data_IF_745485542145
#
_entry.id   IF_745485542145
#
_cell.length_a   1.000
_cell.length_b   1.000
_cell.length_c   1.000
_cell.angle_alpha   90.00
_cell.angle_beta   90.00
_cell.angle_gamma   90.00
#
_symmetry.space_group_name_H-M   'P 1'
#
loop_
_entity.id
_entity.type
_entity.pdbx_description
1 polymer ?
#
# COMPACT_ATOMS: atom_id res chain seq x y z
N UNK A 1 -42.51 23.81 -5.40
CA UNK A 1 -42.74 23.72 -3.80
C UNK A 1 -43.43 22.20 -3.72
N UNK A 2 -42.44 21.37 -2.81
CA UNK A 2 -43.09 21.19 -1.25
C UNK A 2 -41.97 21.09 -0.50
N UNK A 3 -42.34 22.17 0.29
CA UNK A 3 -41.05 22.35 2.03
C UNK A 3 -41.16 20.81 2.76
N UNK A 4 -40.29 19.93 2.66
CA UNK A 4 -40.14 19.21 3.64
C UNK A 4 -40.13 19.64 4.73
N UNK A 5 -40.90 19.73 5.86
CA UNK A 5 -40.29 20.25 7.15
C UNK A 5 -39.60 18.88 8.29
N UNK A 6 -38.21 19.38 8.68
CA UNK A 6 -37.75 18.54 9.64
C UNK A 6 -38.65 19.09 10.59
N UNK A 7 -38.96 17.79 10.88
CA UNK A 7 -39.78 17.06 12.33
C UNK A 7 -38.35 16.49 13.00
N UNK A 8 -38.25 17.46 14.33
CA UNK A 8 -37.46 16.65 15.31
C UNK A 8 -37.91 15.87 16.70
N UNK A 9 -37.16 14.95 16.58
CA UNK A 9 -37.56 13.49 17.35
C UNK A 9 -37.86 14.40 18.74
N UNK A 10 -38.99 13.75 19.52
CA UNK A 10 -39.00 14.08 20.89
C UNK A 10 -38.42 13.31 21.62
N UNK A 11 -37.42 14.23 22.92
CA UNK A 11 -36.89 13.63 23.65
C UNK A 11 -38.07 12.85 25.12
N UNK A 12 -38.87 12.27 24.74
CA UNK A 12 -39.66 11.37 25.70
C UNK A 12 -38.45 10.87 26.13
N UNK A 13 -37.90 11.43 27.14
CA UNK A 13 -37.70 9.87 28.46
C UNK A 13 -37.29 10.52 29.85
N UNK A 14 -38.19 11.48 30.23
CA UNK A 14 -37.67 12.52 31.57
C UNK A 14 -39.14 13.00 31.63
N UNK A 15 -40.05 12.31 32.32
CA UNK A 15 -40.91 11.88 33.73
C UNK A 15 -41.86 10.91 33.55
N UNK A 16 -41.59 10.07 34.45
CA UNK A 16 -42.21 9.09 35.60
C UNK A 16 -41.97 9.01 36.76
N UNK A 17 -41.53 10.54 37.17
CA UNK A 17 -41.18 10.27 38.78
C UNK A 17 -42.80 10.35 39.16
N UNK A 18 -43.44 9.12 39.53
CA UNK A 18 -44.51 9.12 40.70
C UNK A 18 -45.10 7.92 41.36
N UNK A 19 -44.67 8.13 42.05
CA UNK A 19 -45.35 6.74 43.08
C UNK A 19 -44.61 5.55 43.34
N UNK A 20 -43.73 5.78 44.15
CA UNK A 20 -42.72 4.34 44.52
C UNK A 20 -42.53 4.39 46.43
N UNK A 21 -42.93 3.76 46.99
CA UNK A 21 -43.38 4.02 48.32
C UNK A 21 -42.19 3.80 48.65
N UNK A 22 -41.31 4.31 49.86
CA UNK A 22 -40.19 3.96 50.08
C UNK A 22 -40.04 2.34 50.81
N UNK A 23 -39.95 1.15 50.11
CA UNK A 23 -39.83 0.25 50.87
C UNK A 23 -38.18 -0.16 51.27
N UNK A 24 -38.13 -0.01 52.51
CA UNK A 24 -36.40 -0.48 52.92
C UNK A 24 -36.07 -1.59 52.29
N UNK A 25 -35.10 -1.36 51.26
CA UNK A 25 -34.23 -2.14 50.78
C UNK A 25 -32.89 -2.57 51.44
N UNK A 26 -32.60 -3.48 52.63
CA UNK A 26 -31.50 -3.41 53.27
C UNK A 26 -30.27 -3.43 52.20
N UNK A 27 -29.80 -2.42 52.18
CA UNK A 27 -28.48 -2.38 51.58
C UNK A 27 -27.67 -3.73 52.48
N UNK A 28 -28.03 -4.90 51.69
CA UNK A 28 -26.53 -5.73 51.70
C UNK A 28 -25.38 -5.49 51.21
N UNK A 29 -24.82 -4.79 52.45
CA UNK A 29 -23.75 -4.21 51.62
C UNK A 29 -22.64 -5.89 51.55
N UNK A 30 -22.63 -6.22 50.45
CA UNK A 30 -21.97 -7.48 50.07
C UNK A 30 -20.47 -7.59 50.70
N UNK A 31 -20.41 -7.63 51.54
CA UNK A 31 -18.72 -7.65 52.43
C UNK A 31 -17.77 -9.15 51.92
N UNK A 32 -17.08 -8.71 50.65
CA UNK A 32 -16.17 -9.37 50.29
C UNK A 32 -15.49 -9.82 51.55
N UNK A 33 -15.48 -10.74 51.82
CA UNK A 33 -14.81 -11.44 52.28
C UNK A 33 -13.18 -11.37 52.00
N UNK A 34 -12.00 -11.93 52.82
CA UNK A 34 -10.78 -11.59 52.18
C UNK A 34 -10.16 -12.75 51.12
N UNK A 35 -11.04 -13.57 51.02
CA UNK A 35 -10.91 -14.90 50.79
C UNK A 35 -11.75 -14.67 48.95
N UNK A 36 -12.85 -13.96 49.33
CA UNK A 36 -13.30 -13.74 47.81
C UNK A 36 -12.46 -12.76 46.84
N UNK A 37 -11.75 -11.52 47.39
CA UNK A 37 -11.01 -10.87 46.99
C UNK A 37 -10.05 -11.77 46.56
N UNK A 38 -9.59 -11.90 47.08
CA UNK A 38 -8.38 -13.30 46.71
C UNK A 38 -8.95 -13.84 45.21
N UNK A 39 -9.87 -14.56 45.28
CA UNK A 39 -9.89 -15.83 44.35
C UNK A 39 -10.42 -14.68 43.12
N UNK A 40 -11.29 -13.80 43.45
CA UNK A 40 -11.10 -12.67 41.90
C UNK A 40 -9.98 -12.31 41.36
N UNK A 41 -8.82 -11.51 42.53
CA UNK A 41 -7.72 -11.45 41.93
C UNK A 41 -7.10 -12.57 41.41
N UNK A 42 -7.18 -13.59 41.99
CA UNK A 42 -6.28 -14.63 41.11
C UNK A 42 -7.05 -14.89 39.92
N UNK A 43 -8.07 -15.06 39.84
CA UNK A 43 -8.89 -15.27 38.17
C UNK A 43 -8.82 -14.13 37.38
N UNK A 44 -8.51 -13.06 38.05
CA UNK A 44 -8.39 -11.79 37.03
C UNK A 44 -7.08 -11.86 36.43
N UNK A 45 -5.61 -12.18 37.46
CA UNK A 45 -4.54 -12.09 37.00
C UNK A 45 -4.13 -13.50 35.93
N UNK A 46 -5.03 -14.51 36.07
CA UNK A 46 -4.80 -15.80 34.98
C UNK A 46 -5.47 -15.37 34.04
N UNK A 47 -6.48 -14.15 34.17
CA UNK A 47 -6.91 -14.37 32.44
C UNK A 47 -6.21 -13.11 32.01
N UNK A 48 -5.66 -12.17 32.42
CA UNK A 48 -4.61 -11.65 31.93
C UNK A 48 -2.91 -12.35 31.53
N UNK A 49 -2.69 -13.37 32.11
CA UNK A 49 -2.06 -14.47 31.95
C UNK A 49 -2.43 -15.22 30.49
N UNK A 50 -3.33 -15.56 30.11
CA UNK A 50 -4.46 -16.40 29.06
C UNK A 50 -4.16 -15.25 27.83
N UNK A 51 -4.80 -14.25 27.98
CA UNK A 51 -4.83 -12.81 27.12
C UNK A 51 -3.50 -12.73 26.79
N UNK A 52 -2.95 -12.49 27.67
CA UNK A 52 -1.14 -12.27 26.87
C UNK A 52 -0.68 -13.23 26.40
N UNK A 53 -0.73 -14.69 26.82
CA UNK A 53 -0.12 -15.80 26.22
C UNK A 53 -0.99 -16.05 25.08
N UNK A 54 -2.29 -15.66 25.02
CA UNK A 54 -2.94 -16.04 24.01
C UNK A 54 -2.34 -14.81 22.45
N UNK A 55 -2.34 -13.64 22.73
CA UNK A 55 -1.52 -12.80 22.12
C UNK A 55 -0.49 -13.01 21.56
N UNK A 56 0.50 -13.86 22.28
CA UNK A 56 2.04 -13.87 21.90
C UNK A 56 2.17 -15.01 21.14
N UNK A 57 0.72 -15.97 21.17
CA UNK A 57 0.57 -17.14 20.44
C UNK A 57 -0.06 -16.91 19.25
N UNK A 58 -0.64 -16.29 19.24
CA UNK A 58 -1.43 -15.04 17.82
C UNK A 58 -0.11 -14.63 16.89
N UNK A 59 0.38 -13.71 17.48
CA UNK A 59 1.59 -12.95 16.41
C UNK A 59 2.41 -13.73 16.30
N UNK A 60 2.89 -14.97 17.13
CA UNK A 60 4.06 -16.34 16.67
C UNK A 60 3.24 -17.22 15.69
N UNK A 61 2.03 -17.18 15.75
CA UNK A 61 1.07 -18.23 14.36
C UNK A 61 0.89 -17.07 13.49
N UNK A 62 0.62 -15.39 13.61
CA UNK A 62 0.61 -14.86 12.30
C UNK A 62 1.94 -15.08 11.54
N UNK A 63 3.38 -14.74 11.89
CA UNK A 63 4.59 -15.04 11.83
C UNK A 63 4.83 -16.09 11.37
N UNK A 64 4.60 -17.36 11.84
CA UNK A 64 4.72 -18.62 11.54
C UNK A 64 3.93 -19.06 9.77
N UNK A 65 2.22 -18.01 9.87
CA UNK A 65 1.52 -18.59 8.68
C UNK A 65 2.32 -17.64 7.88
N UNK A 66 2.95 -16.66 7.92
CA UNK A 66 3.78 -15.67 7.00
C UNK A 66 4.84 -16.49 6.46
N UNK A 67 5.36 -17.21 7.30
CA UNK A 67 7.00 -17.77 7.56
C UNK A 67 6.57 -19.21 6.65
N UNK A 68 5.56 -19.77 6.56
CA UNK A 68 5.59 -21.00 6.15
C UNK A 68 6.05 -20.35 4.40
N UNK A 69 6.93 -21.19 4.15
CA UNK A 69 7.49 -21.16 2.88
C UNK A 69 6.99 -21.91 2.06
N UNK A 70 6.55 -21.48 0.78
CA UNK A 70 5.47 -22.48 -0.08
C UNK A 70 5.83 -23.71 -0.01
N UNK A 71 4.71 -25.08 -0.07
CA UNK A 71 4.70 -26.36 -0.28
C UNK A 71 5.75 -27.04 -0.76
N UNK A 72 6.39 -25.72 -2.19
CA UNK A 72 7.65 -26.69 -2.63
C UNK A 72 8.59 -26.31 -2.11
N UNK A 73 9.18 -25.62 -1.16
CA UNK A 73 10.17 -25.39 -0.65
C UNK A 73 10.81 -24.19 -0.93
N UNK A 74 10.10 -23.58 -2.05
CA UNK A 74 11.16 -21.94 -2.59
C UNK A 74 11.13 -21.03 -1.54
N UNK A 75 11.67 -20.00 -1.97
CA UNK A 75 11.45 -18.73 -0.89
C UNK A 75 10.57 -18.13 -1.49
N UNK A 76 10.15 -17.01 -1.21
CA UNK A 76 9.10 -15.87 -1.66
C UNK A 76 10.19 -15.35 -2.33
N UNK A 77 9.83 -14.42 -3.53
CA UNK A 77 10.96 -14.01 -4.62
C UNK A 77 11.34 -12.47 -3.43
N UNK A 78 9.94 -11.68 -2.65
CA UNK A 78 10.54 -10.89 -1.73
C UNK A 78 11.49 -10.88 -1.19
N UNK A 79 11.81 -11.98 -0.77
CA UNK A 79 12.91 -12.29 0.06
C UNK A 79 14.38 -12.14 -0.34
N UNK A 80 14.41 -11.87 -1.52
CA UNK A 80 16.03 -10.85 -2.20
C UNK A 80 16.07 -9.88 -2.09
N UNK A 81 14.96 -8.90 -2.05
CA UNK A 81 15.10 -7.48 -1.91
C UNK A 81 15.56 -7.33 -0.39
N UNK A 82 14.52 -8.21 0.61
CA UNK A 82 14.66 -7.82 1.91
C UNK A 82 13.53 -7.12 2.29
N UNK A 83 13.48 -6.93 4.03
CA UNK A 83 12.56 -5.80 4.33
C UNK A 83 13.22 -4.55 4.28
N UNK A 84 12.79 -3.18 3.64
CA UNK A 84 12.76 -2.22 3.41
C UNK A 84 11.57 -1.22 4.95
N UNK A 85 12.10 -0.40 5.31
CA UNK A 85 11.80 0.23 5.89
C UNK A 85 10.68 1.09 5.86
N UNK A 86 9.46 1.55 6.61
CA UNK A 86 8.44 2.71 6.13
C UNK A 86 9.45 3.59 6.62
N UNK A 87 8.83 4.73 5.60
CA UNK A 87 9.51 6.55 6.60
C UNK A 87 8.13 7.31 6.12
N UNK A 88 7.82 7.88 7.35
CA UNK A 88 6.59 8.86 7.14
C UNK A 88 7.06 10.19 5.92
N UNK A 89 6.91 10.72 5.23
CA UNK A 89 6.95 11.63 4.31
C UNK A 89 5.55 12.12 3.84
N UNK A 90 5.71 13.95 3.73
CA UNK A 90 4.76 14.57 3.81
C UNK A 90 4.60 15.29 1.71
N UNK A 91 4.09 15.37 1.40
CA UNK A 91 3.82 15.87 0.16
C UNK A 91 3.74 17.05 0.04
N UNK A 92 4.86 17.95 -0.32
CA UNK A 92 5.15 19.06 -0.54
C UNK A 92 5.46 19.74 -2.15
N UNK A 93 4.80 20.95 -2.19
CA UNK A 93 4.73 21.70 -3.59
C UNK A 93 4.99 23.08 -3.00
N UNK A 94 5.64 23.95 -3.89
CA UNK A 94 6.33 23.31 -5.34
C UNK A 94 8.04 22.40 -4.92
N UNK A 95 7.95 21.47 -5.55
CA UNK A 95 8.90 20.36 -5.51
C UNK A 95 9.78 20.46 -6.00
N UNK A 96 10.15 21.31 -7.30
CA UNK A 96 11.25 21.61 -8.32
C UNK A 96 10.68 20.48 -9.29
N UNK A 97 10.52 19.39 -9.19
CA UNK A 97 9.97 18.26 -10.20
C UNK A 97 8.76 18.96 -11.22
N UNK A 98 8.34 20.26 -11.12
CA UNK A 98 7.84 20.44 -12.14
C UNK A 98 8.42 21.22 -12.97
N UNK A 99 9.41 21.63 -13.22
CA UNK A 99 10.78 22.72 -14.04
C UNK A 99 10.62 21.49 -15.06
N UNK A 100 10.41 22.32 -16.32
CA UNK A 100 10.71 21.34 -17.48
C UNK A 100 12.18 21.83 -18.06
N UNK A 101 12.99 22.99 -17.27
CA UNK A 101 14.14 23.51 -18.01
C UNK A 101 15.17 22.02 -17.49
N UNK A 102 16.74 22.33 -18.04
CA UNK A 102 17.53 21.04 -17.87
C UNK A 102 18.14 21.01 -16.34
N UNK A 103 17.66 21.63 -15.74
CA UNK A 103 17.96 21.80 -14.26
C UNK A 103 16.72 20.88 -14.07
N UNK A 104 15.42 21.26 -14.38
CA UNK A 104 14.66 19.47 -14.14
C UNK A 104 14.89 18.53 -14.50
N UNK A 105 15.47 18.26 -15.92
CA UNK A 105 15.52 17.32 -16.27
C UNK A 105 16.72 16.05 -15.58
N UNK A 106 17.49 17.16 -14.95
CA UNK A 106 18.93 16.50 -14.10
C UNK A 106 18.26 16.33 -12.61
N UNK A 107 17.52 16.83 -12.35
CA UNK A 107 16.89 16.34 -11.11
C UNK A 107 15.47 15.06 -11.09
N UNK A 108 15.11 14.85 -12.30
CA UNK A 108 14.49 13.50 -12.70
C UNK A 108 15.49 12.29 -12.95
N UNK A 109 16.36 12.35 -13.29
CA UNK A 109 17.10 11.61 -13.51
C UNK A 109 18.23 11.22 -12.27
N UNK A 110 18.42 12.16 -11.03
CA UNK A 110 19.24 11.69 -9.37
C UNK A 110 17.94 11.43 -9.60
N UNK A 111 16.79 10.74 -9.38
CA UNK A 111 15.62 10.01 -8.76
C UNK A 111 16.11 8.20 -9.33
N UNK A 112 16.67 7.80 -10.60
CA UNK A 112 17.04 6.43 -10.81
C UNK A 112 18.35 6.46 -9.96
N UNK A 113 18.52 5.36 -9.08
CA UNK A 113 19.51 4.58 -8.64
C UNK A 113 20.72 4.52 -9.57
N UNK A 114 22.13 3.97 -8.93
CA UNK A 114 23.06 3.38 -9.97
C UNK A 114 22.55 2.39 -10.15
N UNK A 115 22.65 1.89 -11.58
CA UNK A 115 22.02 0.57 -12.14
C UNK A 115 20.87 0.79 -12.86
N UNK A 116 20.37 1.62 -12.51
CA UNK A 116 18.66 2.14 -13.23
C UNK A 116 17.51 1.53 -12.42
N UNK A 117 17.89 1.04 -11.48
CA UNK A 117 16.71 0.00 -10.66
C UNK A 117 16.84 -1.59 -10.86
N UNK A 118 17.57 -2.04 -11.59
CA UNK A 118 18.18 -3.04 -12.54
C UNK A 118 18.90 -4.11 -11.55
N UNK A 119 18.09 -5.02 -10.88
CA UNK A 119 18.83 -6.24 -10.12
C UNK A 119 19.73 -7.42 -11.10
N UNK A 120 20.87 -8.17 -10.35
CA UNK A 120 21.35 -9.18 -11.20
C UNK A 120 20.62 -10.29 -9.64
N UNK A 121 20.10 -10.63 -10.42
CA UNK A 121 19.50 -12.14 -9.09
C UNK A 121 20.31 -13.75 -9.47
N UNK A 122 21.19 -13.96 -8.92
CA UNK A 122 21.66 -15.38 -8.24
C UNK A 122 20.86 -16.50 -8.33
N UNK A 123 20.98 -17.36 -9.31
CA UNK A 123 19.85 -18.58 -8.71
C UNK A 123 18.43 -18.69 -9.00
N UNK A 124 18.04 -17.79 -9.60
CA UNK A 124 16.39 -17.10 -9.57
C UNK A 124 15.21 -18.25 -9.00
N UNK A 125 15.78 -19.11 -9.40
CA UNK A 125 14.76 -20.64 -9.21
C UNK A 125 14.60 -20.89 -7.95
N UNK A 126 15.36 -20.19 -6.99
CA UNK A 126 15.00 -20.91 -5.56
C UNK A 126 14.30 -20.16 -5.12
N UNK A 127 14.24 -18.58 -5.69
CA UNK A 127 12.98 -17.45 -5.07
C UNK A 127 11.67 -17.50 -5.49
N UNK A 128 11.09 -18.69 -6.56
CA UNK A 128 10.36 -18.94 -7.44
C UNK A 128 10.10 -17.78 -8.25
N UNK A 129 10.50 -17.36 -8.92
CA UNK A 129 10.71 -16.39 -9.93
C UNK A 129 10.77 -16.50 -11.32
N UNK A 130 9.56 -15.99 -11.93
CA UNK A 130 9.38 -16.05 -13.38
C UNK A 130 10.72 -16.15 -13.97
N UNK A 131 11.02 -17.10 -15.05
CA UNK A 131 12.26 -16.70 -15.85
C UNK A 131 12.46 -15.32 -16.35
N UNK A 132 13.52 -15.13 -16.48
CA UNK A 132 14.05 -13.18 -16.94
C UNK A 132 14.86 -13.37 -17.76
N UNK A 133 15.55 -12.87 -17.93
CA UNK A 133 16.43 -12.42 -19.01
C UNK A 133 18.58 -12.56 -18.30
N UNK A 134 18.95 -14.23 -18.76
CA UNK A 134 20.07 -14.06 -18.38
C UNK A 134 21.37 -13.26 -18.62
N UNK A 135 22.07 -13.19 -17.93
CA UNK A 135 23.48 -12.43 -17.99
C UNK A 135 24.02 -13.65 -18.61
N UNK A 136 24.63 -13.14 -19.63
CA UNK A 136 25.81 -13.73 -20.43
C UNK A 136 27.48 -13.93 -19.17
N UNK A 137 27.88 -15.24 -19.52
CA UNK A 137 28.85 -15.34 -19.05
C UNK A 137 29.10 -15.36 -17.36
N UNK A 138 27.42 -15.18 -16.93
CA UNK A 138 27.71 -15.61 -15.60
C UNK A 138 27.83 -16.79 -14.65
N UNK A 139 28.57 -16.77 -13.95
CA UNK A 139 29.32 -17.95 -13.61
C UNK A 139 27.39 -18.41 -12.11
N UNK A 140 26.76 -17.68 -11.85
CA UNK A 140 25.47 -18.14 -11.02
C UNK A 140 24.29 -18.37 -11.68
N UNK A 141 24.21 -18.32 -12.96
CA UNK A 141 23.22 -18.10 -14.08
C UNK A 141 21.68 -17.11 -13.50
N UNK A 142 22.96 -16.19 -13.46
CA UNK A 142 22.18 -14.88 -12.39
C UNK A 142 21.12 -14.05 -14.41
N UNK A 143 19.81 -14.03 -13.76
CA UNK A 143 18.68 -13.21 -14.18
C UNK A 143 18.42 -11.95 -14.21
N UNK A 144 18.25 -10.83 -15.29
CA UNK A 144 18.18 -9.60 -14.76
C UNK A 144 16.77 -9.48 -13.97
N UNK A 145 16.67 -8.40 -13.14
CA UNK A 145 15.73 -7.65 -12.74
C UNK A 145 15.07 -6.72 -12.88
N UNK A 146 13.85 -5.65 -12.81
CA UNK A 146 13.71 -4.46 -12.94
C UNK A 146 13.21 -4.46 -11.85
N UNK A 147 13.11 -3.48 -10.56
CA UNK A 147 12.14 -3.10 -9.48
C UNK A 147 11.23 -2.04 -9.93
N UNK A 148 10.13 -2.76 -9.88
CA UNK A 148 8.73 -2.27 -10.17
C UNK A 148 8.77 -0.71 -10.25
N UNK A 149 8.81 -0.09 -8.36
CA UNK A 149 9.22 1.31 -8.74
C UNK A 149 10.10 1.80 -9.18
N UNK A 150 11.41 1.39 -9.78
CA UNK A 150 12.02 2.33 -10.78
C UNK A 150 11.46 1.94 -12.47
N UNK A 151 10.78 0.91 -12.64
CA UNK A 151 10.40 0.98 -13.75
C UNK A 151 9.03 2.19 -13.75
N UNK A 152 7.85 2.13 -12.81
CA UNK A 152 7.04 3.18 -12.75
C UNK A 152 7.95 4.66 -12.76
N UNK A 153 8.60 4.61 -12.36
CA UNK A 153 9.49 6.30 -12.39
C UNK A 153 9.78 6.78 -14.03
N UNK A 154 10.56 5.32 -14.49
CA UNK A 154 11.02 5.49 -16.03
C UNK A 154 9.95 5.57 -16.64
N UNK A 155 8.49 5.09 -16.71
CA UNK A 155 7.40 5.65 -17.19
C UNK A 155 6.76 6.16 -17.33
N UNK A 156 6.95 7.10 -16.04
CA UNK A 156 6.61 8.60 -15.84
C UNK A 156 7.00 9.83 -16.26
N UNK A 157 8.46 9.42 -16.36
CA UNK A 157 9.47 10.29 -17.10
C UNK A 157 9.45 10.52 -18.50
N UNK A 158 9.08 9.20 -19.38
CA UNK A 158 8.90 9.61 -20.28
C UNK A 158 7.70 9.67 -20.68
N UNK A 159 6.90 10.05 -19.87
CA UNK A 159 5.38 10.65 -20.40
C UNK A 159 5.38 11.89 -19.50
N UNK A 160 6.75 12.14 -19.03
CA UNK A 160 7.06 13.96 -19.26
C UNK A 160 7.72 14.66 -20.15
N UNK A 161 8.61 13.63 -20.78
CA UNK A 161 9.21 14.32 -21.89
C UNK A 161 8.54 14.12 -23.11
N UNK A 162 7.25 13.39 -22.79
CA UNK A 162 6.62 12.95 -24.40
C UNK A 162 5.34 14.48 -24.15
N UNK A 163 5.21 14.81 -22.83
CA UNK A 163 4.32 15.93 -22.57
C UNK A 163 5.15 17.71 -22.85
N UNK A 164 6.15 17.37 -22.62
CA UNK A 164 7.21 18.65 -22.72
C UNK A 164 7.62 19.03 -24.30
N UNK A 165 7.46 18.06 -24.70
CA UNK A 165 7.53 17.88 -26.54
C UNK A 165 6.52 18.33 -27.31
N UNK A 166 5.24 18.36 -27.08
CA UNK A 166 4.07 18.31 -27.54
C UNK A 166 3.22 19.39 -26.96
N UNK A 167 4.18 19.94 -25.81
CA UNK A 167 3.25 20.87 -25.65
C UNK A 167 3.08 22.51 -26.26
N UNK A 168 3.53 22.26 -27.54
CA UNK A 168 3.56 22.99 -28.91
C UNK A 168 1.69 22.71 -29.49
N UNK A 169 0.59 23.41 -28.63
CA UNK A 169 -0.51 23.09 -29.52
C UNK A 169 -1.71 23.51 -28.64
N UNK A 170 -2.73 23.49 -28.92
CA UNK A 170 -4.40 23.53 -28.03
C UNK A 170 -3.86 22.78 -26.95
N UNK A 171 -4.03 23.35 -26.07
CA UNK A 171 -3.86 23.25 -23.87
C UNK A 171 -5.27 22.83 -23.47
N UNK A 172 -5.35 21.57 -23.64
CA UNK A 172 -6.77 21.24 -22.84
C UNK A 172 -6.80 22.03 -21.73
N UNK A 173 -8.46 22.06 -21.49
CA UNK A 173 -8.88 22.44 -20.08
C UNK A 173 -8.00 22.16 -18.56
N UNK A 174 -7.74 20.99 -18.76
CA UNK A 174 -7.17 20.68 -17.79
C UNK A 174 -5.46 20.22 -17.60
N UNK A 175 -5.18 20.68 -18.72
CA UNK A 175 -3.60 20.65 -19.26
C UNK A 175 -2.84 22.43 -19.25
N UNK A 176 -2.08 22.40 -19.12
CA UNK A 176 -0.85 23.69 -18.95
C UNK A 176 -1.40 24.71 -17.69
N UNK A 177 -1.05 25.82 -18.13
CA UNK A 177 -0.08 26.78 -16.72
C UNK A 177 0.59 26.00 -15.76
N UNK A 178 1.34 24.69 -16.24
CA UNK A 178 2.27 23.71 -14.79
C UNK A 178 1.40 22.96 -14.18
N UNK A 179 0.29 22.65 -14.62
CA UNK A 179 -0.70 21.72 -13.57
C UNK A 179 -0.50 20.28 -13.97
N UNK A 180 -0.14 19.93 -15.47
CA UNK A 180 0.45 18.64 -16.18
C UNK A 180 1.81 18.18 -15.22
N UNK A 181 2.78 19.64 -15.05
CA UNK A 181 3.93 19.20 -13.95
C UNK A 181 3.34 18.80 -13.00
N UNK A 182 2.69 19.44 -11.84
CA UNK A 182 2.35 19.41 -10.70
C UNK A 182 1.18 18.10 -10.78
N UNK A 183 0.72 17.46 -11.79
CA UNK A 183 0.57 16.40 -11.64
C UNK A 183 1.10 15.10 -11.86
N UNK A 184 2.28 15.35 -12.66
CA UNK A 184 3.15 14.20 -13.03
C UNK A 184 3.80 14.19 -11.59
N UNK A 185 4.10 15.26 -10.69
CA UNK A 185 5.29 15.58 -9.57
C UNK A 185 4.57 14.42 -8.56
N UNK A 186 3.16 14.89 -8.31
CA UNK A 186 2.29 14.56 -7.54
C UNK A 186 2.27 12.56 -7.89
N UNK A 187 2.15 12.29 -8.54
CA UNK A 187 2.56 10.81 -9.44
C UNK A 187 4.09 10.18 -8.52
N UNK A 188 5.21 11.00 -8.87
CA UNK A 188 6.37 10.29 -8.76
C UNK A 188 6.25 10.40 -7.35
N UNK A 189 5.78 11.27 -6.23
CA UNK A 189 5.82 11.19 -4.96
C UNK A 189 4.80 10.25 -4.54
N UNK A 190 4.07 9.18 -4.95
CA UNK A 190 2.91 8.36 -5.08
C UNK A 190 3.90 7.58 -5.00
N UNK A 191 4.30 7.11 -5.90
CA UNK A 191 5.18 5.86 -6.46
C UNK A 191 6.38 5.87 -5.33
N UNK A 192 6.98 6.90 -5.33
CA UNK A 192 8.31 6.81 -4.01
C UNK A 192 7.88 6.49 -2.71
N UNK A 193 6.71 6.86 -2.70
CA UNK A 193 5.65 6.68 -1.42
C UNK A 193 5.57 5.25 -1.01
N UNK A 194 4.67 4.91 -2.23
CA UNK A 194 4.44 3.27 -2.04
C UNK A 194 5.44 2.54 -2.18
N UNK A 195 6.43 2.73 -2.96
CA UNK A 195 7.72 2.40 -2.65
C UNK A 195 7.99 0.60 -3.23
N UNK A 196 7.01 0.43 -4.33
CA UNK A 196 7.13 -1.18 -4.53
C UNK A 196 7.81 -1.97 -5.14
N UNK A 197 8.62 -2.48 -4.23
CA UNK A 197 9.72 -3.50 -4.53
C UNK A 197 9.54 -4.90 -5.27
N UNK A 198 8.71 -4.98 -6.19
CA UNK A 198 7.97 -6.39 -6.89
C UNK A 198 9.27 -5.92 -8.21
N UNK A 199 9.70 -7.45 -8.32
CA UNK A 199 10.40 -7.76 -9.03
C UNK A 199 10.02 -7.97 -11.03
N UNK A 200 10.07 -7.15 -11.36
CA UNK A 200 9.44 -7.16 -12.93
C UNK A 200 10.37 -8.42 -13.72
N UNK A 201 9.93 -9.09 -14.50
CA UNK A 201 11.05 -9.72 -15.14
C UNK A 201 10.90 -9.42 -16.58
N UNK A 202 11.63 -9.60 -17.25
CA UNK A 202 12.16 -9.30 -19.09
C UNK A 202 10.94 -10.70 -19.39
N UNK A 203 10.31 -10.06 -20.67
CA UNK A 203 9.68 -11.02 -21.53
C UNK A 203 10.63 -11.22 -22.50
N UNK A 204 10.92 -12.54 -22.63
CA UNK A 204 11.78 -13.44 -23.64
C UNK A 204 11.03 -13.52 -24.56
N UNK A 205 10.99 -12.37 -26.13
CA UNK A 205 11.19 -12.82 -27.05
C UNK A 205 12.05 -14.06 -28.00
N UNK A 206 11.33 -14.94 -28.48
CA UNK A 206 12.88 -15.95 -30.02
C UNK A 206 12.50 -15.07 -31.01
N UNK A 207 13.58 -15.17 -31.22
CA UNK A 207 13.83 -15.09 -33.15
C UNK A 207 13.06 -16.45 -33.53
N UNK A 208 12.79 -16.47 -34.79
CA UNK A 208 12.68 -17.53 -35.86
C UNK A 208 13.34 -18.74 -35.80
N UNK A 209 14.85 -18.20 -35.41
CA UNK A 209 15.84 -19.51 -35.47
C UNK A 209 16.01 -20.03 -34.05
N UNK A 210 15.37 -19.86 -32.83
CA UNK A 210 15.01 -20.27 -31.90
C UNK A 210 16.05 -19.23 -30.31
N UNK A 211 16.92 -18.24 -31.49
CA UNK A 211 18.00 -16.60 -30.21
C UNK A 211 16.83 -16.36 -29.48
N UNK A 212 17.11 -15.61 -28.07
CA UNK A 212 16.48 -14.68 -28.32
C UNK A 212 16.52 -13.41 -28.43
N UNK A 213 15.70 -12.69 -29.01
CA UNK A 213 15.95 -11.86 -30.05
C UNK A 213 15.35 -10.33 -29.32
N UNK A 214 14.47 -9.95 -28.30
CA UNK A 214 13.98 -8.94 -27.19
C UNK A 214 14.01 -9.67 -26.18
N UNK A 215 14.39 -8.14 -25.21
CA UNK A 215 14.05 -8.10 -23.50
C UNK A 215 13.61 -7.10 -23.45
N UNK A 216 11.92 -6.81 -23.16
CA UNK A 216 11.17 -6.02 -22.28
C UNK A 216 10.75 -6.16 -20.96
N UNK A 217 11.01 -5.22 -20.25
CA UNK A 217 10.14 -5.28 -18.75
C UNK A 217 8.81 -4.82 -19.23
N UNK A 218 7.94 -5.56 -19.12
CA UNK A 218 6.66 -5.29 -19.72
C UNK A 218 5.76 -4.62 -18.04
N UNK A 219 6.42 -5.22 -16.52
CA UNK A 219 5.47 -5.08 -15.76
C UNK A 219 4.69 -6.47 -15.45
N UNK A 220 4.30 -7.04 -16.74
CA UNK A 220 3.05 -7.94 -16.81
C UNK A 220 3.85 -9.23 -15.91
N UNK A 221 2.32 -9.88 -15.36
CA UNK A 221 2.84 -10.92 -14.31
C UNK A 221 3.38 -11.51 -13.48
N UNK A 222 3.92 -10.28 -12.97
CA UNK A 222 4.31 -9.72 -11.46
C UNK A 222 3.37 -9.54 -10.47
N UNK A 223 3.95 -10.50 -9.21
CA UNK A 223 2.41 -10.06 -8.47
C UNK A 223 2.95 -9.22 -7.32
N UNK A 224 2.13 -7.85 -7.38
CA UNK A 224 2.26 -6.54 -6.00
C UNK A 224 1.90 -6.91 -5.23
N UNK A 225 2.01 -6.32 -4.00
CA UNK A 225 1.23 -6.45 -2.70
C UNK A 225 0.53 -4.61 -2.80
N UNK A 226 -0.34 -4.87 -3.14
CA UNK A 226 -1.82 -3.59 -3.40
C UNK A 226 -2.24 -3.15 -1.61
N UNK A 227 -2.81 -2.53 -1.55
CA UNK A 227 -3.80 -2.14 -0.61
C UNK A 227 -5.14 -2.67 -1.62
N UNK A 228 -5.76 -3.80 -1.23
CA UNK A 228 -7.16 -3.78 -1.43
C UNK A 228 -8.38 -2.52 -2.40
N UNK A 229 -8.49 -2.62 -3.46
CA UNK A 229 -8.96 -1.79 -4.41
C UNK A 229 -10.70 -1.36 -3.89
N UNK A 230 -10.91 -2.62 -3.85
CA UNK A 230 -12.58 -2.46 -3.84
C UNK A 230 -12.95 -2.43 -2.54
N UNK A 231 -12.20 -2.98 -1.25
CA UNK A 231 -12.58 -2.08 0.06
C UNK A 231 -12.18 -0.55 0.02
N UNK A 232 -10.91 -0.16 -0.49
CA UNK A 232 -10.81 1.19 -0.69
C UNK A 232 -11.64 1.42 -1.05
N UNK A 233 -12.67 1.20 -2.29
CA UNK A 233 -13.64 1.89 -3.74
C UNK A 233 -14.67 1.93 -2.24
N UNK A 234 -15.31 0.16 -1.74
CA UNK A 234 -16.01 0.76 -0.80
C UNK A 234 -16.75 1.99 0.16
N UNK A 235 -14.96 2.21 0.80
CA UNK A 235 -15.12 3.62 2.27
C UNK A 235 -15.21 4.84 1.06
N UNK A 236 -14.85 4.63 0.12
CA UNK A 236 -14.91 6.06 -0.98
C UNK A 236 -16.20 6.31 -1.15
N UNK A 237 -17.14 4.99 -1.61
CA UNK A 237 -18.58 5.99 -2.04
C UNK A 237 -19.37 5.97 -0.84
N UNK A 238 -19.22 5.36 0.68
CA UNK A 238 -19.59 5.72 1.58
C UNK A 238 -19.35 6.89 2.35
N UNK A 239 -17.95 7.00 2.02
CA UNK A 239 -17.80 8.58 2.90
C UNK A 239 -17.43 9.88 1.52
N UNK A 240 -17.96 9.77 0.40
CA UNK A 240 -18.17 10.41 -1.01
C UNK A 240 -18.76 12.19 -0.31
N UNK A 241 -18.24 12.90 -0.76
CA UNK A 241 -18.75 14.37 -0.85
C UNK A 241 -19.87 14.60 -1.59
N UNK A 242 -19.87 14.19 -2.79
CA UNK A 242 -21.09 14.15 -3.84
C UNK A 242 -21.10 12.92 -4.89
N UNK A 243 -21.86 13.25 -5.77
CA UNK A 243 -22.27 12.38 -6.18
C UNK A 243 -21.59 12.74 -7.69
N UNK A 244 -20.33 13.27 -8.02
CA UNK A 244 -19.95 13.40 -9.53
C UNK A 244 -18.97 11.95 -9.57
N UNK A 245 -19.44 11.77 -10.77
CA UNK A 245 -18.52 10.44 -11.30
C UNK A 245 -17.61 10.62 -12.40
N UNK A 246 -16.89 9.45 -12.99
CA UNK A 246 -15.59 9.89 -14.09
C UNK A 246 -14.55 10.71 -13.57
N UNK A 247 -13.67 10.31 -14.20
CA UNK A 247 -11.77 10.62 -14.17
C UNK A 247 -11.87 12.18 -14.09
N UNK A 248 -12.38 12.59 -14.76
CA UNK A 248 -11.57 14.28 -15.10
C UNK A 248 -13.15 15.09 -14.40
N UNK A 249 -13.99 15.14 -13.67
CA UNK A 249 -14.97 15.31 -13.23
C UNK A 249 -15.17 16.44 -11.78
#
# INVERSE_FOLDING_TARGET
MPTDSYTAIPRDENDRDAHLRPRRRAEELFSWNGTSLCVFSCLFALALICFAAGVKIGQKWDRWSADRGRADGLLDPRRFIGEIPKKEVMFRFPSGYEDTSEEGDKIWDELMPLGAGFLRVPHPRIYAMPRSTRIKGDQEEAELYSVSMTHQLHCLAVLRHVIIKYEKGDKSRFAGAGHDYHCLDYIRQAILCAGDTTLDHADIEYNTNGTESRYGFTGANATHQCRDWEAIREVLIEKRLDNKTGILF
#
